data_IF_279034877173
#
_entry.id   IF_279034877173
#
_cell.length_a   1.000
_cell.length_b   1.000
_cell.length_c   1.000
_cell.angle_alpha   90.00
_cell.angle_beta   90.00
_cell.angle_gamma   90.00
#
_symmetry.space_group_name_H-M   'P 1'
#
loop_
_entity.id
_entity.type
_entity.pdbx_description
1 polymer ?
#
# COMPACT_ATOMS: atom_id res chain seq x y z
N UNK A 1 -13.91 -32.75 28.44
CA UNK A 1 -14.74 -32.59 27.41
C UNK A 1 -14.41 -32.08 26.42
N UNK A 2 -12.43 -32.18 26.31
CA UNK A 2 -11.89 -31.78 25.21
C UNK A 2 -11.69 -32.73 23.84
N UNK A 3 -12.10 -34.33 24.64
CA UNK A 3 -11.63 -35.07 23.47
C UNK A 3 -12.54 -35.99 22.48
N UNK A 4 -14.05 -35.01 22.54
CA UNK A 4 -14.89 -35.21 21.93
C UNK A 4 -14.90 -34.26 20.29
N UNK A 5 -14.65 -32.92 20.77
CA UNK A 5 -14.36 -32.25 19.04
C UNK A 5 -13.58 -32.65 18.47
N UNK A 6 -12.29 -33.44 19.30
CA UNK A 6 -11.52 -33.20 18.15
C UNK A 6 -11.86 -34.47 16.87
N UNK A 7 -12.13 -35.47 17.78
CA UNK A 7 -12.85 -36.96 17.10
C UNK A 7 -13.32 -36.56 16.28
N UNK A 8 -14.62 -35.39 16.33
CA UNK A 8 -15.60 -34.79 15.33
C UNK A 8 -14.96 -34.31 14.27
N UNK A 9 -13.92 -33.20 14.76
CA UNK A 9 -13.49 -32.42 13.39
C UNK A 9 -12.26 -33.93 12.55
N UNK A 10 -11.93 -34.58 12.98
CA UNK A 10 -11.22 -35.85 12.30
C UNK A 10 -12.09 -36.09 11.32
N UNK A 11 -13.65 -36.87 12.22
CA UNK A 11 -14.31 -37.50 11.09
C UNK A 11 -14.89 -36.56 10.30
N UNK A 12 -15.13 -35.09 10.57
CA UNK A 12 -15.45 -34.41 9.50
C UNK A 12 -14.52 -34.07 7.92
N UNK A 13 -13.15 -34.21 8.46
CA UNK A 13 -11.65 -33.95 7.46
C UNK A 13 -12.16 -35.59 6.98
N UNK A 14 -12.41 -36.86 7.05
CA UNK A 14 -12.76 -37.72 6.42
C UNK A 14 -13.20 -37.93 5.78
N UNK A 15 -14.72 -37.32 6.26
CA UNK A 15 -15.84 -37.24 5.41
C UNK A 15 -15.50 -36.23 3.53
N UNK A 16 -14.96 -35.63 4.20
CA UNK A 16 -14.36 -34.49 3.02
C UNK A 16 -13.15 -34.64 1.87
N UNK A 17 -12.37 -35.76 2.43
CA UNK A 17 -11.06 -36.39 2.01
C UNK A 17 -12.05 -37.81 0.97
N UNK A 18 -12.79 -38.13 1.93
CA UNK A 18 -13.78 -39.59 0.94
C UNK A 18 -14.87 -38.99 0.14
N UNK A 19 -15.25 -37.66 0.11
CA UNK A 19 -16.36 -36.73 -1.00
C UNK A 19 -15.55 -36.48 -2.68
N UNK A 20 -14.11 -36.42 -1.93
CA UNK A 20 -13.44 -35.72 -3.34
C UNK A 20 -12.16 -37.28 -3.94
N UNK A 21 -12.62 -38.57 -3.43
CA UNK A 21 -12.31 -39.51 -3.75
C UNK A 21 -10.54 -39.62 -3.57
N UNK A 22 -9.88 -38.81 -2.43
CA UNK A 22 -8.72 -39.19 -2.23
C UNK A 22 -7.78 -38.68 -3.22
N UNK A 23 -7.87 -37.92 -4.53
CA UNK A 23 -7.20 -37.74 -5.29
C UNK A 23 -5.16 -37.53 -5.23
N UNK A 24 -4.74 -38.04 -6.07
CA UNK A 24 -2.96 -37.29 -5.38
C UNK A 24 -2.57 -35.93 -5.41
N UNK A 25 -3.33 -34.92 -5.82
CA UNK A 25 -2.82 -33.70 -6.06
C UNK A 25 -4.04 -32.94 -4.55
N UNK A 26 -4.69 -33.59 -3.62
CA UNK A 26 -4.94 -33.22 -2.59
C UNK A 26 -3.72 -33.51 -0.99
N UNK A 27 -3.26 -32.31 -1.00
CA UNK A 27 -2.17 -32.61 0.06
C UNK A 27 -2.59 -32.56 1.70
N UNK A 28 -3.15 -31.86 1.61
CA UNK A 28 -4.18 -32.07 3.20
C UNK A 28 -5.80 -31.65 3.02
N UNK A 29 -6.76 -31.96 4.15
CA UNK A 29 -7.66 -31.34 4.36
C UNK A 29 -7.58 -31.10 6.12
N UNK A 30 -7.69 -29.93 6.41
CA UNK A 30 -8.05 -29.45 7.71
C UNK A 30 -9.60 -28.31 8.11
N UNK A 31 -9.92 -29.15 9.19
CA UNK A 31 -11.09 -28.65 9.99
C UNK A 31 -10.81 -27.62 11.05
N UNK A 32 -10.96 -26.03 11.29
CA UNK A 32 -11.40 -25.52 12.17
C UNK A 32 -11.90 -25.78 13.19
N UNK A 33 -11.66 -24.76 14.42
CA UNK A 33 -13.15 -24.87 15.39
C UNK A 33 -14.05 -23.92 15.30
N UNK A 34 -14.20 -23.54 14.62
CA UNK A 34 -15.06 -22.50 13.23
C UNK A 34 -15.95 -23.27 11.99
N UNK A 35 -16.05 -24.55 12.07
CA UNK A 35 -16.48 -25.92 10.99
C UNK A 35 -16.03 -25.14 9.96
N UNK A 36 -14.76 -24.31 9.31
CA UNK A 36 -14.24 -24.23 8.05
C UNK A 36 -13.25 -25.29 7.90
N UNK A 37 -14.12 -25.92 6.75
CA UNK A 37 -12.57 -26.70 5.97
C UNK A 37 -11.44 -25.89 5.13
N UNK A 38 -10.28 -26.55 5.17
CA UNK A 38 -9.04 -25.64 4.62
C UNK A 38 -8.91 -26.90 3.70
N UNK A 39 -8.46 -26.67 2.53
CA UNK A 39 -8.15 -27.86 1.65
C UNK A 39 -6.93 -27.51 0.76
N UNK A 40 -5.52 -27.92 1.00
CA UNK A 40 -4.32 -27.86 0.17
C UNK A 40 -4.33 -28.58 -1.33
N UNK A 41 -4.51 -28.01 -2.06
CA UNK A 41 -4.46 -28.47 -3.50
C UNK A 41 -3.11 -28.21 -4.24
N UNK A 42 -2.39 -29.38 -4.84
CA UNK A 42 -1.04 -29.06 -5.33
C UNK A 42 -1.44 -28.61 -6.80
N UNK A 43 -0.45 -27.49 -7.36
CA UNK A 43 -1.31 -27.33 -8.76
C UNK A 43 0.70 -26.95 -9.71
N UNK A 44 0.51 -27.68 -10.69
CA UNK A 44 1.04 -27.58 -11.38
C UNK A 44 2.08 -26.23 -11.83
N UNK A 45 2.63 -25.84 -12.06
CA UNK A 45 3.35 -24.36 -12.55
C UNK A 45 2.80 -23.87 -14.12
N UNK A 46 3.08 -25.07 -14.79
CA UNK A 46 2.75 -25.30 -16.39
C UNK A 46 1.00 -24.84 -16.55
N UNK A 47 0.20 -25.53 -15.32
CA UNK A 47 -0.97 -26.22 -15.65
C UNK A 47 -1.95 -25.23 -15.10
N UNK A 48 -2.47 -24.13 -14.63
CA UNK A 48 -3.58 -22.78 -14.01
C UNK A 48 -4.84 -23.29 -13.57
N UNK A 49 -5.16 -23.77 -15.51
CA UNK A 49 -6.74 -24.18 -15.75
C UNK A 49 -7.36 -25.04 -14.89
N UNK A 50 -6.17 -26.42 -15.19
CA UNK A 50 -6.70 -27.44 -14.04
C UNK A 50 -6.08 -27.15 -12.76
N UNK A 51 -5.23 -26.22 -12.34
CA UNK A 51 -5.45 -26.41 -10.76
C UNK A 51 -6.42 -25.47 -10.58
N UNK A 52 -7.34 -24.55 -11.02
CA UNK A 52 -8.40 -23.91 -11.17
C UNK A 52 -9.83 -24.92 -10.91
N UNK A 53 -9.74 -25.51 -12.17
CA UNK A 53 -10.47 -26.83 -12.07
C UNK A 53 -10.90 -27.42 -10.99
N UNK A 54 -9.70 -28.15 -10.19
CA UNK A 54 -9.19 -28.51 -9.42
C UNK A 54 -9.92 -28.32 -8.29
N UNK A 55 -9.61 -27.04 -8.05
CA UNK A 55 -10.25 -25.69 -6.79
C UNK A 55 -11.62 -25.83 -6.86
N UNK A 56 -11.99 -25.29 -7.81
CA UNK A 56 -13.64 -25.34 -7.80
C UNK A 56 -14.20 -26.89 -7.68
N UNK A 57 -14.01 -27.56 -8.33
CA UNK A 57 -14.47 -28.87 -7.69
C UNK A 57 -14.28 -29.57 -6.16
N UNK A 58 -13.20 -29.23 -5.68
CA UNK A 58 -12.93 -29.42 -4.19
C UNK A 58 -14.06 -28.64 -3.41
N UNK A 59 -13.19 -27.42 -3.56
CA UNK A 59 -14.76 -26.77 -2.80
C UNK A 59 -16.21 -26.95 -2.78
N UNK A 60 -16.63 -27.26 -3.70
CA UNK A 60 -17.71 -27.81 -4.12
C UNK A 60 -18.28 -28.99 -3.49
N UNK A 61 -17.45 -29.91 -3.69
CA UNK A 61 -17.78 -31.29 -2.86
C UNK A 61 -17.73 -31.13 -1.15
N UNK A 62 -15.94 -30.56 -0.61
CA UNK A 62 -16.53 -29.96 0.48
C UNK A 62 -17.82 -29.06 1.21
N UNK A 63 -18.25 -28.59 0.52
CA UNK A 63 -19.39 -27.27 1.01
C UNK A 63 -20.51 -28.23 1.18
N UNK A 64 -20.73 -29.41 0.41
CA UNK A 64 -22.26 -30.58 0.69
C UNK A 64 -21.89 -31.23 2.02
N UNK A 65 -21.14 -31.31 2.51
CA UNK A 65 -20.37 -31.88 3.77
C UNK A 65 -21.51 -31.09 4.87
N UNK A 66 -22.26 -31.73 5.42
CA UNK A 66 -22.83 -31.61 6.64
C UNK A 66 -21.92 -31.35 8.01
N UNK A 67 -22.14 -30.09 8.19
CA UNK A 67 -21.12 -29.61 9.33
C UNK A 67 -19.91 -28.91 8.97
N UNK A 68 -19.43 -28.34 7.70
CA UNK A 68 -19.16 -27.36 7.12
C UNK A 68 -19.74 -25.82 6.80
N UNK A 69 -18.94 -25.04 7.59
CA UNK A 69 -19.58 -23.56 7.16
C UNK A 69 -18.94 -22.93 6.29
N UNK A 70 -17.61 -23.15 5.92
CA UNK A 70 -16.59 -22.32 5.13
C UNK A 70 -15.87 -23.57 4.49
N UNK A 71 -15.66 -23.23 3.43
CA UNK A 71 -14.63 -23.58 2.50
C UNK A 71 -13.06 -22.77 2.39
N UNK A 72 -11.88 -23.11 2.07
CA UNK A 72 -11.03 -21.96 1.52
C UNK A 72 -10.05 -22.92 1.08
N UNK A 73 -9.67 -22.89 -0.04
CA UNK A 73 -8.99 -23.46 -0.80
C UNK A 73 -7.29 -23.11 -1.16
N UNK A 74 -6.20 -23.72 -0.78
CA UNK A 74 -4.62 -23.02 -0.89
C UNK A 74 -4.02 -23.92 -2.02
N UNK A 75 -3.78 -23.54 -3.05
CA UNK A 75 -3.12 -24.40 -4.15
C UNK A 75 -1.24 -23.94 -4.11
N UNK A 76 -1.05 -24.97 -3.88
CA UNK A 76 0.41 -24.94 -3.85
C UNK A 76 1.63 -25.27 -5.13
N UNK A 77 2.38 -24.37 -5.65
CA UNK A 77 3.14 -24.84 -6.67
C UNK A 77 4.48 -25.29 -6.08
N UNK A 78 5.11 -26.21 -6.75
CA UNK A 78 6.40 -27.10 -6.67
C UNK A 78 6.72 -26.21 -7.75
N UNK A 79 8.33 -25.67 -7.58
CA UNK A 79 9.20 -25.22 -8.58
C UNK A 79 10.43 -26.11 -8.29
N UNK A 80 11.01 -26.73 -9.33
CA UNK A 80 12.12 -27.84 -8.96
C UNK A 80 13.18 -26.81 -9.60
N UNK A 81 14.27 -26.90 -8.17
CA UNK A 81 15.48 -26.21 -8.83
C UNK A 81 16.18 -26.43 -10.03
N UNK A 82 16.48 -25.44 -10.55
CA UNK A 82 17.69 -25.30 -11.81
C UNK A 82 17.26 -26.52 -13.11
N UNK A 83 17.13 -26.19 -14.28
CA UNK A 83 17.42 -26.71 -15.60
C UNK A 83 18.19 -24.76 -16.06
N UNK A 84 19.53 -24.52 -16.82
CA UNK A 84 19.83 -23.92 -17.04
C UNK A 84 19.86 -23.83 -18.25
N UNK A 85 19.26 -22.95 -19.24
CA UNK A 85 19.59 -23.22 -20.61
C UNK A 85 20.42 -21.88 -21.41
N UNK A 86 21.91 -22.39 -22.12
CA UNK A 86 22.43 -21.82 -22.63
C UNK A 86 21.89 -21.81 -24.48
N UNK A 87 22.20 -21.21 -25.21
CA UNK A 87 22.48 -20.93 -26.66
C UNK A 87 21.43 -21.38 -27.45
N UNK A 88 21.33 -20.98 -28.67
CA UNK A 88 21.83 -20.52 -29.78
C UNK A 88 21.29 -19.75 -30.79
N UNK A 89 22.02 -19.09 -31.67
CA UNK A 89 21.41 -18.92 -33.01
C UNK A 89 21.35 -19.89 -34.04
N UNK A 90 20.61 -20.36 -34.49
CA UNK A 90 19.94 -20.36 -36.02
C UNK A 90 18.83 -20.64 -36.70
N UNK A 91 18.80 -19.82 -38.00
CA UNK A 91 17.71 -19.48 -38.54
C UNK A 91 17.57 -20.69 -39.67
N UNK A 92 16.03 -21.51 -39.71
CA UNK A 92 15.65 -21.32 -40.71
C UNK A 92 14.05 -21.53 -40.67
N UNK A 93 13.59 -21.16 -42.07
CA UNK A 93 12.62 -20.58 -42.87
C UNK A 93 11.54 -21.90 -42.72
N UNK A 94 10.03 -21.90 -42.27
CA UNK A 94 9.17 -23.03 -42.38
C UNK A 94 7.62 -22.16 -42.42
N UNK A 95 7.29 -22.66 -43.26
CA UNK A 95 5.95 -22.17 -43.22
C UNK A 95 4.43 -22.54 -42.87
N UNK A 96 3.95 -21.82 -41.76
CA UNK A 96 2.69 -22.19 -40.68
C UNK A 96 1.62 -22.68 -41.04
N UNK A 97 1.02 -23.66 -40.88
CA UNK A 97 -0.23 -23.52 -41.78
C UNK A 97 -1.41 -22.83 -40.74
N UNK A 98 -2.04 -22.05 -41.06
CA UNK A 98 -3.56 -21.24 -40.44
C UNK A 98 -3.92 -21.78 -39.32
N UNK A 99 -4.03 -22.36 -38.02
CA UNK A 99 -4.60 -22.62 -36.77
C UNK A 99 -5.74 -21.44 -36.78
N UNK A 100 -7.18 -21.84 -37.03
CA UNK A 100 -7.96 -20.44 -36.67
C UNK A 100 -8.14 -21.20 -34.96
N UNK A 101 -7.90 -20.16 -34.15
CA UNK A 101 -7.71 -19.73 -32.36
C UNK A 101 -9.37 -19.02 -32.90
N UNK A 102 -10.67 -19.71 -32.53
CA UNK A 102 -11.29 -19.58 -31.30
C UNK A 102 -13.09 -20.25 -31.89
N UNK A 103 -13.21 -21.04 -31.06
CA UNK A 103 -14.53 -21.32 -30.92
C UNK A 103 -16.02 -19.80 -30.58
N UNK A 104 -17.00 -19.54 -31.47
CA UNK A 104 -17.89 -18.77 -31.29
C UNK A 104 -18.47 -19.04 -30.23
N UNK A 105 -18.65 -17.67 -29.53
CA UNK A 105 -19.88 -17.85 -28.07
C UNK A 105 -21.29 -18.32 -28.75
N UNK A 106 -21.75 -19.43 -27.55
CA UNK A 106 -23.33 -19.50 -27.70
C UNK A 106 -23.99 -18.56 -28.02
N UNK A 107 -24.83 -18.90 -29.21
CA UNK A 107 -26.01 -17.50 -29.04
C UNK A 107 -26.96 -17.01 -27.82
N UNK A 108 -26.96 -16.11 -27.78
CA UNK A 108 -27.54 -15.67 -26.38
C UNK A 108 -26.29 -15.22 -24.93
N UNK A 109 -25.25 -14.99 -25.37
CA UNK A 109 -24.30 -13.98 -24.84
C UNK A 109 -23.68 -12.76 -25.08
N UNK A 110 -24.63 -11.94 -24.62
CA UNK A 110 -24.47 -10.57 -24.77
C UNK A 110 -22.93 -10.13 -24.61
N UNK A 111 -22.26 -10.02 -24.76
CA UNK A 111 -20.64 -9.38 -25.16
C UNK A 111 -20.71 -7.93 -24.35
N UNK A 112 -20.62 -7.88 -23.15
CA UNK A 112 -20.00 -6.22 -22.94
C UNK A 112 -19.49 -5.35 -23.58
N UNK A 113 -19.19 -4.65 -24.04
CA UNK A 113 -18.38 -3.81 -24.75
C UNK A 113 -18.00 -2.48 -23.61
N UNK A 114 -16.16 -2.87 -23.79
CA UNK A 114 -15.42 -1.35 -23.13
C UNK A 114 -16.12 -0.21 -23.24
N UNK A 115 -17.11 0.17 -21.99
CA UNK A 115 -18.12 1.37 -22.16
C UNK A 115 -19.48 1.26 -21.50
N UNK A 116 -19.53 0.07 -21.11
CA UNK A 116 -20.77 -0.24 -20.50
C UNK A 116 -20.80 0.75 -19.32
N UNK A 117 -21.42 1.64 -18.85
CA UNK A 117 -22.34 2.31 -18.23
C UNK A 117 -22.85 1.29 -16.80
N UNK A 118 -21.83 1.31 -16.19
CA UNK A 118 -22.34 0.75 -14.74
C UNK A 118 -23.94 1.64 -14.40
N UNK A 119 -24.96 0.72 -14.30
CA UNK A 119 -26.42 0.95 -13.87
C UNK A 119 -26.13 2.05 -12.39
N UNK A 120 -27.14 3.16 -12.76
CA UNK A 120 -27.08 3.68 -11.52
C UNK A 120 -27.20 3.22 -9.89
N UNK A 121 -28.24 1.99 -9.60
CA UNK A 121 -28.48 1.38 -8.77
C UNK A 121 -26.98 0.37 -8.15
N UNK A 122 -25.87 -0.06 -9.34
CA UNK A 122 -24.56 -0.54 -8.93
C UNK A 122 -23.71 0.36 -8.83
N UNK A 123 -23.22 1.75 -9.17
CA UNK A 123 -23.03 2.98 -8.90
C UNK A 123 -23.55 3.07 -6.85
N UNK A 124 -25.21 3.03 -6.65
CA UNK A 124 -25.64 3.27 -5.30
C UNK A 124 -25.25 2.14 -4.24
N UNK A 125 -24.83 1.16 -4.76
CA UNK A 125 -24.33 -0.29 -3.88
C UNK A 125 -22.65 0.21 -3.49
N UNK A 126 -22.26 1.24 -3.85
CA UNK A 126 -21.33 1.30 -3.30
C UNK A 126 -20.62 2.54 -3.05
N UNK A 127 -21.86 3.24 -2.66
CA UNK A 127 -21.41 4.27 -1.73
C UNK A 127 -21.25 4.20 -0.21
N UNK A 128 -19.92 4.45 0.26
CA UNK A 128 -19.44 4.55 1.26
C UNK A 128 -20.77 5.42 2.18
N UNK A 129 -21.08 4.68 3.44
CA UNK A 129 -22.03 5.59 4.67
C UNK A 129 -21.22 6.69 4.50
N UNK A 130 -22.18 8.15 4.63
CA UNK A 130 -21.89 9.54 5.34
C UNK A 130 -20.79 9.33 6.05
N UNK A 131 -19.40 9.68 5.80
CA UNK A 131 -18.17 9.87 6.88
C UNK A 131 -18.23 10.32 7.75
N UNK A 132 -18.79 9.52 8.63
CA UNK A 132 -19.01 9.94 10.43
C UNK A 132 -17.75 10.89 10.48
N UNK A 133 -18.00 12.32 11.01
CA UNK A 133 -17.03 12.98 11.07
C UNK A 133 -16.02 12.28 12.22
N UNK A 134 -14.39 11.92 11.44
CA UNK A 134 -13.87 11.36 12.50
C UNK A 134 -12.66 12.34 13.40
N UNK A 135 -12.87 12.08 14.84
CA UNK A 135 -12.36 12.87 15.72
C UNK A 135 -10.95 13.29 15.57
N UNK A 136 -10.51 14.69 15.51
CA UNK A 136 -8.70 15.09 15.60
C UNK A 136 -8.38 14.01 16.55
N UNK A 137 -7.14 14.32 16.64
CA UNK A 137 -6.17 13.26 16.84
C UNK A 137 -5.44 14.52 17.94
N UNK A 138 -5.79 13.97 19.16
CA UNK A 138 -4.94 15.37 19.96
C UNK A 138 -3.35 15.59 20.02
N UNK A 139 -2.87 16.78 20.35
CA UNK A 139 -1.29 16.64 19.93
C UNK A 139 -0.80 16.56 18.56
N UNK A 140 -2.00 17.03 17.17
CA UNK A 140 -1.39 16.88 15.72
C UNK A 140 -2.79 17.80 15.51
N UNK A 141 -1.85 18.99 14.89
CA UNK A 141 -2.68 20.13 14.54
C UNK A 141 -3.29 19.32 13.02
N UNK A 142 -2.15 18.60 11.75
CA UNK A 142 -2.46 18.44 10.51
C UNK A 142 -1.72 17.23 10.23
N UNK A 143 -2.35 16.25 9.14
CA UNK A 143 -1.44 15.46 8.66
C UNK A 143 -1.85 15.00 7.21
N UNK A 144 -0.89 14.77 6.69
CA UNK A 144 -0.19 14.93 5.45
C UNK A 144 -0.19 12.97 5.15
N UNK A 145 -0.51 12.09 4.60
CA UNK A 145 -0.69 11.29 3.88
C UNK A 145 0.43 11.44 2.73
N UNK A 146 1.50 10.27 1.92
CA UNK A 146 2.33 10.88 1.31
C UNK A 146 1.80 8.80 0.71
N UNK A 147 1.51 9.18 -0.54
CA UNK A 147 1.24 7.84 -1.31
C UNK A 147 1.34 7.94 -2.50
N UNK A 148 1.45 6.42 -3.24
CA UNK A 148 2.24 5.88 -4.19
C UNK A 148 1.30 4.77 -4.85
N UNK A 149 0.78 4.82 -5.71
CA UNK A 149 0.07 3.60 -6.21
C UNK A 149 1.20 2.36 -6.54
N UNK A 150 2.43 2.78 -6.82
CA UNK A 150 3.03 1.49 -6.88
C UNK A 150 4.78 1.87 -6.14
N UNK A 151 4.93 0.60 -5.55
CA UNK A 151 6.09 0.23 -5.27
C UNK A 151 7.58 0.90 -5.64
N UNK A 152 8.60 1.23 -5.01
CA UNK A 152 9.85 2.04 -5.39
C UNK A 152 9.84 3.37 -6.47
N UNK A 153 8.79 3.85 -6.61
CA UNK A 153 8.93 5.46 -7.23
C UNK A 153 9.28 6.36 -6.32
N UNK A 154 10.00 6.19 -5.22
CA UNK A 154 10.57 6.96 -4.30
C UNK A 154 9.62 7.67 -3.22
N UNK A 155 8.66 6.96 -3.08
CA UNK A 155 7.73 7.48 -1.49
C UNK A 155 8.58 7.85 -0.43
N UNK A 156 8.76 6.68 0.02
CA UNK A 156 9.47 6.91 1.57
C UNK A 156 10.49 8.14 1.52
N UNK A 157 11.56 7.69 0.18
CA UNK A 157 12.32 8.96 0.28
C UNK A 157 11.76 10.64 0.18
N UNK A 158 10.92 10.81 -0.46
CA UNK A 158 9.81 11.82 -0.66
C UNK A 158 9.63 11.90 0.46
N UNK A 159 8.87 11.19 1.40
CA UNK A 159 8.20 11.26 2.74
C UNK A 159 9.55 12.08 4.20
N UNK A 160 10.70 11.22 3.80
CA UNK A 160 11.73 11.82 4.70
C UNK A 160 12.21 13.09 4.40
N UNK A 161 12.59 13.39 3.67
CA UNK A 161 13.21 14.62 3.22
C UNK A 161 12.23 16.21 3.04
N UNK A 162 10.77 15.32 3.09
CA UNK A 162 10.10 16.40 3.09
C UNK A 162 10.00 16.77 4.16
N UNK A 163 9.65 15.83 5.63
CA UNK A 163 9.67 16.03 6.64
C UNK A 163 10.93 16.69 7.23
N UNK A 164 11.83 16.11 6.98
CA UNK A 164 13.50 17.11 7.85
C UNK A 164 13.50 18.63 6.68
N UNK A 165 12.88 18.92 5.73
CA UNK A 165 13.23 20.41 5.17
C UNK A 165 11.44 21.40 5.58
N UNK A 166 10.63 20.61 6.23
CA UNK A 166 9.96 21.04 6.94
C UNK A 166 10.29 21.40 8.37
N UNK A 167 10.81 20.64 9.42
CA UNK A 167 11.49 21.07 10.32
C UNK A 167 12.73 21.61 10.26
N UNK A 168 13.50 21.71 9.13
CA UNK A 168 14.55 22.82 8.60
C UNK A 168 14.03 24.01 8.72
N UNK A 169 12.89 23.99 8.20
CA UNK A 169 11.59 25.44 7.89
C UNK A 169 11.28 25.84 9.49
N UNK A 170 11.33 25.11 10.81
CA UNK A 170 11.03 25.32 11.86
C UNK A 170 9.59 24.94 12.28
N UNK A 171 9.10 23.99 11.38
CA UNK A 171 7.74 23.52 12.09
C UNK A 171 8.13 22.33 12.52
N UNK A 172 6.99 22.13 13.90
CA UNK A 172 6.88 20.65 15.03
C UNK A 172 6.63 19.62 14.06
N UNK A 173 7.65 18.99 13.30
CA UNK A 173 7.27 17.68 12.30
C UNK A 173 7.01 15.93 12.77
N UNK A 174 6.43 15.40 13.18
CA UNK A 174 6.15 13.92 13.04
C UNK A 174 6.16 13.45 12.12
N UNK A 175 6.68 12.27 11.63
CA UNK A 175 7.05 11.18 10.43
C UNK A 175 6.84 9.97 11.23
N UNK A 176 5.41 9.30 10.38
CA UNK A 176 4.58 7.58 10.70
C UNK A 176 5.63 6.83 9.74
N UNK A 177 6.32 6.02 9.85
CA UNK A 177 6.11 4.57 8.63
C UNK A 177 4.84 3.93 9.51
N UNK A 178 4.40 4.00 7.85
CA UNK A 178 3.33 2.84 7.80
C UNK A 178 3.04 1.90 6.86
N UNK A 179 4.64 1.58 6.34
CA UNK A 179 4.47 0.71 5.27
C UNK A 179 5.46 -0.58 5.99
N UNK A 180 4.58 -1.22 6.50
CA UNK A 180 4.88 -2.86 7.10
C UNK A 180 5.80 -3.26 6.53
N UNK A 181 5.14 -3.72 5.00
CA UNK A 181 6.65 -4.95 4.20
C UNK A 181 7.85 -4.16 4.03
N UNK A 182 8.20 -3.27 4.04
CA UNK A 182 9.39 -2.60 3.87
C UNK A 182 9.64 -1.22 4.12
N UNK A 183 9.77 -1.03 5.92
CA UNK A 183 9.89 -0.10 6.61
C UNK A 183 10.86 0.36 6.01
N UNK A 184 11.54 1.86 5.37
CA UNK A 184 13.09 2.43 5.30
C UNK A 184 12.93 3.56 6.15
N UNK A 185 12.23 4.18 6.72
CA UNK A 185 12.07 5.29 7.69
C UNK A 185 13.67 5.23 8.54
N UNK A 186 13.20 4.17 9.39
CA UNK A 186 14.65 4.21 9.91
C UNK A 186 15.78 3.85 9.57
N UNK A 187 16.29 3.00 9.11
CA UNK A 187 17.11 3.34 7.83
C UNK A 187 17.82 4.55 7.05
N UNK A 188 16.64 4.94 6.63
CA UNK A 188 17.22 6.41 6.32
C UNK A 188 17.15 7.87 7.34
N UNK A 189 16.31 7.31 8.77
CA UNK A 189 17.29 8.51 9.57
C UNK A 189 18.05 8.16 10.18
N UNK A 190 18.85 6.38 9.99
CA UNK A 190 20.13 6.47 10.79
C UNK A 190 19.54 5.85 12.04
N UNK A 191 18.62 4.90 12.87
CA UNK A 191 17.55 4.44 13.70
C UNK A 191 17.67 3.57 13.80
N UNK A 192 18.01 2.49 12.82
CA UNK A 192 17.44 1.08 12.77
C UNK A 192 17.91 0.19 14.10
N UNK A 193 18.45 1.07 15.43
CA UNK A 193 18.88 0.22 16.73
C UNK A 193 17.77 1.02 17.75
N UNK A 194 17.02 1.73 17.51
CA UNK A 194 16.27 2.41 18.39
C UNK A 194 14.99 1.95 18.49
N UNK A 195 14.52 1.84 19.62
CA UNK A 195 13.63 1.21 20.18
C UNK A 195 12.85 2.46 20.52
N UNK A 196 11.00 3.04 20.62
CA UNK A 196 10.27 3.62 21.19
C UNK A 196 10.05 3.13 22.64
N UNK A 197 10.18 3.93 23.74
CA UNK A 197 10.14 4.13 24.94
C UNK A 197 8.81 3.80 25.06
N UNK A 198 8.45 3.45 26.35
CA UNK A 198 7.51 3.91 27.03
C UNK A 198 6.82 4.66 28.15
N UNK A 199 5.83 5.59 28.21
CA UNK A 199 6.06 6.95 28.75
C UNK A 199 4.96 6.31 30.09
N UNK A 200 5.30 6.97 31.76
CA UNK A 200 4.83 6.83 32.69
C UNK A 200 2.97 6.01 32.46
N UNK A 201 2.53 7.27 31.29
CA UNK A 201 1.06 7.00 30.64
C UNK A 201 0.78 5.86 29.69
N UNK A 202 1.63 4.81 29.60
CA UNK A 202 1.89 3.85 28.74
C UNK A 202 1.61 4.33 27.37
N UNK A 203 2.07 5.35 27.21
CA UNK A 203 2.50 5.86 25.63
C UNK A 203 3.54 5.59 24.91
N UNK A 204 3.89 5.05 23.66
CA UNK A 204 4.63 5.30 23.33
C UNK A 204 5.31 6.56 23.10
N UNK A 205 6.60 7.03 22.98
CA UNK A 205 7.37 7.97 23.10
C UNK A 205 8.17 7.99 21.48
N UNK A 206 7.53 8.69 20.77
CA UNK A 206 8.46 8.75 19.56
C UNK A 206 9.91 8.91 19.44
N UNK A 207 10.89 8.17 18.50
CA UNK A 207 12.14 8.34 18.38
C UNK A 207 12.62 9.63 17.52
N UNK A 208 13.45 10.30 18.27
CA UNK A 208 13.62 11.46 17.39
C UNK A 208 15.06 11.56 16.87
N UNK A 209 15.25 11.99 15.73
CA UNK A 209 15.92 12.00 14.76
C UNK A 209 15.92 13.15 13.61
N UNK A 210 17.06 13.76 13.66
CA UNK A 210 17.08 14.81 13.06
C UNK A 210 15.80 16.32 13.23
N UNK A 211 15.56 16.44 14.04
CA UNK A 211 14.52 17.42 14.75
C UNK A 211 13.23 16.92 14.40
N UNK A 212 13.15 15.49 13.76
CA UNK A 212 11.51 14.51 13.74
C UNK A 212 11.35 13.95 15.12
N UNK A 213 10.45 13.50 15.51
CA UNK A 213 9.27 12.45 15.86
C UNK A 213 9.23 11.87 15.31
N UNK A 214 9.46 10.24 15.27
CA UNK A 214 8.98 9.46 14.60
C UNK A 214 8.76 8.12 15.28
N UNK A 215 7.78 7.54 14.30
CA UNK A 215 7.38 6.08 14.80
C UNK A 215 7.08 5.14 13.71
N UNK A 216 7.83 3.89 13.96
CA UNK A 216 7.73 3.12 12.34
C UNK A 216 7.61 1.75 13.29
N UNK A 217 6.77 0.77 11.94
CA UNK A 217 6.72 -0.63 12.86
C UNK A 217 7.92 -1.11 12.73
N UNK A 218 8.95 -0.74 11.90
CA UNK A 218 10.28 -0.88 11.77
C UNK A 218 10.88 -0.71 13.35
N UNK A 219 11.12 -0.13 14.26
CA UNK A 219 10.95 0.02 15.60
C UNK A 219 10.36 -1.12 16.47
N UNK A 220 9.55 -1.58 16.09
CA UNK A 220 8.37 -3.08 16.86
C UNK A 220 8.78 -3.75 16.36
N UNK A 221 9.68 -4.30 15.35
CA UNK A 221 9.77 -5.41 14.28
C UNK A 221 11.16 -5.77 14.92
N UNK A 222 11.19 -7.08 15.22
CA UNK A 222 12.36 -7.99 15.30
C UNK A 222 12.98 -8.34 13.81
N UNK A 223 14.07 -7.83 13.44
CA UNK A 223 14.19 -7.91 11.79
C UNK A 223 14.69 -9.89 11.61
N UNK A 224 14.66 -10.35 12.62
CA UNK A 224 15.16 -12.06 12.05
C UNK A 224 13.75 -12.96 12.68
N UNK A 225 12.51 -11.97 13.12
CA UNK A 225 11.48 -12.86 13.43
C UNK A 225 9.94 -13.07 11.81
N UNK A 226 9.99 -14.01 11.76
CA UNK A 226 9.00 -14.25 10.69
C UNK A 226 7.66 -13.87 11.19
N UNK A 227 7.10 -11.96 10.51
CA UNK A 227 6.19 -11.50 11.12
C UNK A 227 5.38 -11.69 9.76
N UNK A 228 3.83 -12.64 10.52
CA UNK A 228 2.72 -12.75 10.13
C UNK A 228 2.00 -11.47 10.00
N UNK A 229 2.09 -10.22 9.19
CA UNK A 229 1.30 -9.14 9.50
C UNK A 229 -0.17 -9.39 8.44
N UNK A 230 -0.79 -9.41 8.98
CA UNK A 230 -2.38 -9.45 7.99
C UNK A 230 -3.01 -8.14 8.29
N UNK A 231 -3.66 -8.19 7.20
CA UNK A 231 -4.21 -6.30 7.08
C UNK A 231 -5.34 -6.17 8.24
N UNK A 232 -6.00 -6.56 9.28
CA UNK A 232 -6.48 -6.00 10.28
C UNK A 232 -5.52 -5.82 11.43
N UNK A 233 -4.67 -6.68 11.56
CA UNK A 233 -3.20 -6.34 12.40
C UNK A 233 -2.37 -4.99 11.76
N UNK A 234 -2.29 -5.56 10.79
CA UNK A 234 -1.71 -3.62 9.99
C UNK A 234 -2.29 -2.26 10.54
N UNK A 235 -3.58 -2.89 10.27
CA UNK A 235 -4.28 -1.13 10.75
C UNK A 235 -4.34 -1.40 12.18
N UNK A 236 -4.12 -1.99 13.41
CA UNK A 236 -4.43 -1.67 14.42
C UNK A 236 -3.31 -1.37 15.14
N UNK A 237 -2.14 -1.64 14.44
CA UNK A 237 -0.77 -1.23 14.69
C UNK A 237 -0.72 0.36 14.06
N UNK A 238 -0.76 0.67 12.74
CA UNK A 238 -1.29 1.84 12.95
C UNK A 238 -1.98 2.96 13.54
N UNK A 239 -3.32 2.08 13.71
CA UNK A 239 -3.98 3.05 14.33
C UNK A 239 -3.57 3.04 15.82
N UNK A 240 -2.69 2.04 16.60
CA UNK A 240 -2.17 2.84 17.99
C UNK A 240 -0.82 3.77 17.87
N UNK A 241 -0.16 3.12 16.80
CA UNK A 241 1.04 4.17 16.58
C UNK A 241 0.43 5.85 16.44
N UNK A 242 -0.81 5.83 16.11
CA UNK A 242 -1.34 7.26 16.05
C UNK A 242 -1.87 7.94 17.51
N UNK A 243 -2.65 6.91 17.85
CA UNK A 243 -3.68 6.82 19.12
C UNK A 243 -2.92 7.28 20.29
N UNK A 244 -1.96 6.41 20.40
CA UNK A 244 -1.29 6.14 21.72
C UNK A 244 0.27 6.50 21.68
N UNK A 245 0.61 7.41 21.07
CA UNK A 245 1.77 8.12 20.98
C UNK A 245 2.40 9.45 21.57
N UNK A 246 3.16 10.19 21.54
CA UNK A 246 3.43 11.51 22.70
C UNK A 246 3.85 12.33 21.23
N UNK A 247 2.92 12.22 20.25
CA UNK A 247 2.87 13.27 18.90
C UNK A 247 3.40 14.71 19.58
N UNK A 248 2.60 15.12 20.61
CA UNK A 248 2.58 16.68 20.97
C UNK A 248 1.45 16.52 22.02
N UNK A 249 0.95 18.14 22.74
CA UNK A 249 -0.25 18.33 23.56
C UNK A 249 -1.18 19.47 23.18
N UNK A 250 -2.26 19.53 23.57
CA UNK A 250 -3.24 20.30 23.19
C UNK A 250 -2.60 21.55 23.04
N UNK A 251 -2.02 21.86 23.94
CA UNK A 251 -1.18 23.75 24.40
C UNK A 251 0.11 23.38 23.50
N UNK A 252 0.74 22.18 23.13
CA UNK A 252 1.98 22.72 21.82
C UNK A 252 2.12 21.30 21.31
N UNK A 253 1.32 21.11 20.36
CA UNK A 253 0.86 20.27 19.17
C UNK A 253 1.81 20.09 18.28
N UNK A 254 2.19 19.36 17.99
CA UNK A 254 2.90 18.80 16.33
C UNK A 254 2.15 19.91 15.36
N UNK A 255 3.12 20.44 14.51
CA UNK A 255 2.17 21.30 13.51
C UNK A 255 2.29 20.24 12.73
N UNK A 256 2.53 19.24 12.10
CA UNK A 256 2.36 18.64 10.65
C UNK A 256 2.97 16.62 11.22
N UNK A 257 1.87 16.00 11.31
CA UNK A 257 2.61 14.73 10.66
C UNK A 257 2.38 14.08 9.69
N UNK A 258 3.37 13.92 9.30
CA UNK A 258 3.54 13.16 7.20
C UNK A 258 3.39 11.64 8.06
N UNK A 259 2.69 10.81 6.85
CA UNK A 259 2.21 9.26 7.08
C UNK A 259 2.89 8.91 5.60
N UNK A 260 4.05 8.15 5.99
CA UNK A 260 4.56 7.45 4.66
C UNK A 260 3.41 6.12 4.71
N UNK A 261 2.87 5.82 3.36
CA UNK A 261 1.84 4.73 3.76
C UNK A 261 2.46 2.99 3.00
N UNK A 262 1.89 2.14 2.69
CA UNK A 262 2.25 1.40 1.94
C UNK A 262 1.79 1.59 0.39
N UNK A 263 2.69 0.97 -0.13
CA UNK A 263 2.57 0.67 -1.65
C UNK A 263 1.25 0.45 -2.29
N UNK A 264 0.47 1.16 -3.30
CA UNK A 264 -0.66 0.60 -4.22
C UNK A 264 -2.19 1.88 -3.71
N UNK A 265 -2.87 1.02 -4.22
CA UNK A 265 -4.12 1.44 -3.83
C UNK A 265 -4.98 0.19 -2.36
N UNK A 266 -3.97 -0.78 -1.87
CA UNK A 266 -5.18 -1.66 -1.48
C UNK A 266 -5.39 -1.30 -0.10
N UNK A 267 -5.94 -2.47 0.63
CA UNK A 267 -6.91 -1.93 1.92
C UNK A 267 -6.21 -1.07 3.16
N UNK A 268 -4.72 -1.59 3.18
CA UNK A 268 -3.44 -0.55 4.13
C UNK A 268 -4.18 1.30 3.58
N UNK A 269 -4.00 1.69 2.81
CA UNK A 269 -4.27 2.90 2.28
C UNK A 269 -5.53 3.27 2.46
N UNK A 270 -6.30 2.74 2.11
CA UNK A 270 -7.96 3.45 2.06
C UNK A 270 -8.17 3.31 3.25
N UNK A 271 -8.02 2.30 4.29
CA UNK A 271 -8.27 1.94 5.66
C UNK A 271 -7.40 3.55 6.59
N UNK A 272 -6.46 4.05 5.77
CA UNK A 272 -5.69 5.30 6.66
C UNK A 272 -7.03 6.30 6.31
N UNK A 273 -6.85 6.30 5.12
CA UNK A 273 -7.82 7.03 4.94
C UNK A 273 -9.49 7.54 4.89
N UNK A 274 -9.71 6.38 5.22
CA UNK A 274 -11.31 6.40 6.31
C UNK A 274 -11.46 6.08 7.76
N UNK A 275 -9.99 6.07 8.45
CA UNK A 275 -10.32 6.03 9.65
C UNK A 275 -9.11 6.98 10.72
N UNK A 276 -8.12 7.66 9.76
CA UNK A 276 -7.19 8.93 10.71
C UNK A 276 -8.07 10.13 9.98
N UNK A 277 -7.98 11.28 10.56
CA UNK A 277 -8.26 12.39 10.03
C UNK A 277 -7.97 12.82 9.57
N UNK A 278 -7.16 12.68 8.05
CA UNK A 278 -6.02 13.02 7.13
C UNK A 278 -6.90 14.79 6.57
N UNK A 279 -5.73 15.27 7.17
CA UNK A 279 -5.81 16.75 6.35
C UNK A 279 -5.88 16.51 4.50
N UNK A 280 -5.13 16.11 3.92
CA UNK A 280 -4.39 16.15 2.88
C UNK A 280 -3.63 14.73 2.72
N UNK A 281 -3.86 14.43 1.73
CA UNK A 281 -2.53 13.72 0.19
C UNK A 281 -2.01 14.33 -0.65
N UNK A 282 -0.78 13.78 -0.46
CA UNK A 282 0.30 13.74 -1.30
C UNK A 282 0.36 12.99 -2.40
N UNK A 283 0.69 12.44 -4.00
CA UNK A 283 0.86 11.36 -4.43
C UNK A 283 2.21 11.38 -5.54
N UNK A 284 2.99 10.35 -4.96
CA UNK A 284 4.03 10.35 -5.60
C UNK A 284 3.92 9.54 -6.48
N UNK A 285 4.56 9.90 -7.76
CA UNK A 285 4.73 9.38 -9.13
C UNK A 285 6.22 9.09 -9.58
N UNK A 286 6.03 8.25 -10.89
CA UNK A 286 7.90 8.30 -12.18
C UNK A 286 6.57 8.93 -13.05
N UNK A 287 7.62 9.87 -14.55
CA UNK A 287 7.04 9.68 -15.56
C UNK A 287 6.54 8.77 -16.50
N UNK A 288 6.87 7.35 -15.80
CA UNK A 288 6.60 5.88 -16.81
C UNK A 288 5.30 5.80 -16.78
N UNK A 289 4.29 6.17 -18.00
CA UNK A 289 2.81 5.68 -18.19
C UNK A 289 2.25 4.21 -17.21
N UNK A 290 3.24 3.28 -17.01
CA UNK A 290 2.34 2.25 -16.07
C UNK A 290 2.64 3.04 -14.81
N UNK A 291 3.29 3.77 -13.94
CA UNK A 291 2.73 4.62 -13.02
C UNK A 291 2.23 5.73 -13.10
N UNK A 292 1.80 6.08 -14.10
CA UNK A 292 0.72 7.48 -14.41
C UNK A 292 -0.59 6.41 -14.31
N UNK A 293 -0.91 5.65 -14.94
CA UNK A 293 -2.22 4.96 -14.55
C UNK A 293 -2.68 5.05 -13.00
N UNK A 294 -1.71 4.50 -12.10
CA UNK A 294 -2.08 4.22 -11.07
C UNK A 294 -1.92 5.25 -10.22
N UNK A 295 -1.14 6.38 -10.47
CA UNK A 295 -2.71 8.09 -9.85
C UNK A 295 -3.58 8.24 -10.16
N UNK A 296 -4.11 8.34 -11.19
CA UNK A 296 -5.47 8.14 -11.49
C UNK A 296 -6.23 7.14 -9.97
N UNK A 297 -5.57 5.76 -10.01
CA UNK A 297 -6.65 4.98 -9.40
C UNK A 297 -6.15 5.98 -7.51
N UNK A 298 -5.00 6.36 -7.44
CA UNK A 298 -5.08 6.70 -6.04
C UNK A 298 -5.51 8.55 -5.72
N UNK A 299 -5.77 9.14 -6.75
CA UNK A 299 -6.55 10.05 -6.56
C UNK A 299 -7.85 9.54 -6.80
N UNK A 300 -8.76 8.51 -7.65
CA UNK A 300 -10.09 8.36 -7.28
C UNK A 300 -10.24 8.26 -6.17
N UNK A 301 -9.24 7.18 -5.80
CA UNK A 301 -9.99 6.45 -3.97
C UNK A 301 -9.60 7.61 -3.04
N UNK A 302 -9.13 8.86 -2.98
CA UNK A 302 -8.76 9.87 -2.08
C UNK A 302 -10.12 10.43 -1.79
N UNK A 303 -10.27 10.66 -3.74
CA UNK A 303 -11.87 11.33 -3.56
C UNK A 303 -13.29 11.08 -3.10
N UNK A 304 -13.05 9.66 -3.31
CA UNK A 304 -13.94 8.69 -2.54
C UNK A 304 -14.11 8.64 -0.80
N UNK A 305 -13.13 8.90 -0.36
CA UNK A 305 -12.95 8.96 1.14
C UNK A 305 -12.61 10.47 1.87
N UNK A 306 -13.21 11.41 0.32
CA UNK A 306 -13.38 12.42 1.23
C UNK A 306 -11.50 13.27 1.75
N UNK A 307 -11.09 12.80 1.07
CA UNK A 307 -9.34 13.56 1.67
C UNK A 307 -8.78 14.27 0.13
N UNK A 308 -8.38 15.96 0.76
CA UNK A 308 -8.52 16.32 -0.58
C UNK A 308 -6.83 15.87 -0.60
N UNK A 309 -6.48 15.75 -2.16
CA UNK A 309 -5.53 15.53 -2.92
C UNK A 309 -4.52 16.97 -3.07
N UNK A 310 -3.68 17.28 -2.65
CA UNK A 310 -2.91 18.72 -2.53
C UNK A 310 -2.14 19.19 -3.93
N UNK A 311 -1.80 17.82 -4.39
CA UNK A 311 -0.84 17.39 -5.31
C UNK A 311 -0.08 16.57 -5.70
N UNK A 312 0.82 16.65 -6.83
CA UNK A 312 1.68 15.82 -7.63
C UNK A 312 3.38 15.88 -7.08
N UNK A 313 4.15 14.75 -6.44
CA UNK A 313 5.83 15.21 -6.70
C UNK A 313 5.78 13.59 -7.98
N UNK A 314 6.59 14.44 -9.00
CA UNK A 314 7.07 13.49 -9.68
C UNK A 314 8.46 12.85 -9.36
N UNK A 315 8.82 11.51 -9.22
CA UNK A 315 10.49 11.47 -8.93
C UNK A 315 11.05 10.82 -9.92
N UNK A 316 12.74 10.92 -10.37
CA UNK A 316 13.38 9.99 -11.09
C UNK A 316 12.81 11.26 -12.67
N UNK A 317 12.44 12.25 -12.29
CA UNK A 317 12.06 12.95 -13.20
C UNK A 317 13.29 13.45 -14.53
N UNK A 318 14.18 13.55 -14.14
CA UNK A 318 15.42 13.28 -15.35
C UNK A 318 16.75 13.36 -14.49
N UNK A 319 18.01 12.70 -15.20
CA UNK A 319 18.92 12.76 -14.75
C UNK A 319 20.27 13.83 -15.34
N UNK A 320 20.93 14.64 -14.77
CA UNK A 320 21.65 15.61 -15.40
C UNK A 320 23.11 14.92 -15.52
N UNK A 321 23.71 14.94 -16.99
CA UNK A 321 25.06 14.24 -16.68
C UNK A 321 26.17 15.97 -16.49
N UNK A 322 27.63 15.02 -16.46
CA UNK A 322 28.57 16.30 -16.26
C UNK A 322 28.74 17.53 -17.45
N UNK A 323 28.11 17.27 -18.36
CA UNK A 323 27.91 17.78 -19.54
C UNK A 323 26.68 19.21 -19.30
N UNK A 324 25.92 19.13 -18.69
CA UNK A 324 25.06 19.65 -18.68
C UNK A 324 23.32 19.07 -19.57
N UNK A 325 23.53 18.16 -19.46
CA UNK A 325 22.51 17.30 -20.67
C UNK A 325 21.48 16.51 -19.71
N UNK A 326 20.38 16.44 -20.04
CA UNK A 326 19.04 16.17 -19.24
C UNK A 326 18.68 14.97 -20.04
N UNK A 327 18.59 13.56 -19.01
CA UNK A 327 18.45 12.59 -19.86
C UNK A 327 17.05 12.09 -19.04
N UNK A 328 16.22 12.08 -19.88
CA UNK A 328 14.78 11.43 -19.24
C UNK A 328 14.97 9.75 -19.42
N UNK A 329 15.18 9.39 -18.52
CA UNK A 329 15.62 7.74 -18.52
C UNK A 329 13.94 7.37 -18.50
N UNK A 330 12.89 7.85 -17.54
CA UNK A 330 11.65 7.83 -16.93
C UNK A 330 10.91 8.11 -17.72
N UNK A 331 11.32 9.00 -19.04
CA UNK A 331 10.20 9.34 -19.56
C UNK A 331 10.12 10.68 -18.79
N UNK A 332 9.47 11.72 -19.80
CA UNK A 332 8.95 13.40 -19.54
C UNK A 332 7.79 13.59 -19.41
N UNK A 333 7.84 14.50 -18.38
CA UNK A 333 6.68 15.04 -18.32
C UNK A 333 5.30 14.46 -17.61
N UNK A 334 5.74 13.03 -17.34
CA UNK A 334 4.41 12.29 -17.79
C UNK A 334 3.47 12.69 -15.85
N UNK A 335 4.05 13.26 -14.80
CA UNK A 335 3.23 13.92 -13.81
C UNK A 335 3.16 15.24 -14.55
N UNK A 336 3.49 15.81 -15.05
CA UNK A 336 3.06 17.47 -15.19
C UNK A 336 1.42 16.96 -16.62
N UNK A 337 1.30 16.03 -17.13
CA UNK A 337 0.47 15.99 -18.11
C UNK A 337 -0.66 14.96 -17.14
N UNK A 338 -0.38 14.35 -16.14
CA UNK A 338 -1.21 13.74 -15.18
C UNK A 338 -2.02 14.99 -14.34
N UNK A 339 -1.28 15.77 -13.55
CA UNK A 339 -1.45 16.73 -12.80
C UNK A 339 -2.59 17.67 -13.50
N UNK A 340 -2.21 18.08 -15.27
CA UNK A 340 -3.34 18.78 -15.53
C UNK A 340 -4.39 18.25 -15.99
N UNK A 341 -4.63 16.49 -16.15
CA UNK A 341 -5.51 16.08 -16.66
C UNK A 341 -6.30 15.72 -15.32
N UNK A 342 -6.26 15.49 -14.06
CA UNK A 342 -6.55 15.55 -12.86
C UNK A 342 -7.28 17.05 -12.09
N UNK A 343 -6.74 17.81 -12.91
CA UNK A 343 -6.75 19.17 -12.16
C UNK A 343 -5.94 19.87 -10.87
N UNK A 344 -5.14 19.17 -10.59
CA UNK A 344 -4.05 19.25 -9.66
C UNK A 344 -3.01 19.69 -9.88
N UNK A 345 -1.94 20.39 -8.81
CA UNK A 345 -1.00 21.11 -9.45
C UNK A 345 0.32 19.66 -9.20
N UNK A 346 0.93 20.21 -9.94
CA UNK A 346 2.62 19.35 -9.68
C UNK A 346 2.95 20.47 -8.76
N UNK A 347 3.43 19.79 -8.07
CA UNK A 347 4.82 20.37 -6.48
C UNK A 347 6.00 20.24 -6.81
N UNK A 348 6.26 19.11 -7.25
CA UNK A 348 7.62 19.12 -7.74
C UNK A 348 8.09 18.05 -8.64
N UNK A 349 9.23 18.37 -9.28
CA UNK A 349 10.04 17.39 -10.49
C UNK A 349 11.36 16.91 -9.88
N UNK A 350 11.54 15.77 -9.24
CA UNK A 350 12.50 15.73 -8.11
C UNK A 350 13.75 14.82 -9.22
N UNK A 351 14.53 15.34 -9.70
CA UNK A 351 15.87 14.69 -10.31
C UNK A 351 16.69 13.51 -9.65
N UNK A 352 17.06 12.10 -10.73
CA UNK A 352 17.93 11.61 -10.26
C UNK A 352 19.09 11.72 -9.35
N UNK A 353 19.17 12.62 -8.33
CA UNK A 353 20.77 12.85 -7.26
C UNK A 353 21.56 12.13 -6.50
N UNK A 354 22.17 11.47 -6.80
CA UNK A 354 23.22 11.06 -6.75
C UNK A 354 23.22 11.01 -4.61
N UNK A 355 23.32 12.11 -4.46
CA UNK A 355 23.54 12.79 -3.37
C UNK A 355 22.09 12.10 -2.53
N UNK A 356 20.97 12.07 -3.22
CA UNK A 356 19.45 12.18 -2.52
C UNK A 356 20.09 10.02 -2.04
N UNK A 357 19.97 9.16 -2.70
CA UNK A 357 20.66 7.93 -2.88
C UNK A 357 21.42 7.86 -1.44
N UNK A 358 22.67 8.73 -1.54
CA UNK A 358 23.68 8.51 -0.32
C UNK A 358 23.38 8.94 0.93
N UNK A 359 22.76 10.03 1.05
CA UNK A 359 22.01 10.60 2.26
C UNK A 359 20.61 9.43 2.58
N UNK A 360 20.36 8.91 1.70
CA UNK A 360 19.26 7.88 2.38
C UNK A 360 19.96 6.91 2.99
N UNK A 361 21.02 6.02 2.39
CA UNK A 361 21.74 5.04 3.13
C UNK A 361 22.65 5.34 4.04
N UNK A 362 23.18 6.48 3.73
CA UNK A 362 24.31 7.05 5.22
C UNK A 362 23.20 7.26 6.49
N UNK A 363 21.65 7.09 6.21
CA UNK A 363 20.67 7.82 7.74
C UNK A 363 20.63 9.40 8.07
N UNK A 364 20.92 10.16 7.27
CA UNK A 364 21.04 11.71 7.02
C UNK A 364 20.36 12.35 6.26
N UNK A 365 18.81 12.67 5.96
CA UNK A 365 17.90 13.34 4.75
C UNK A 365 18.74 14.00 4.36
N UNK A 366 19.13 14.25 3.08
CA UNK A 366 19.37 14.89 1.91
C UNK A 366 18.70 15.81 2.06
N UNK A 367 17.39 16.34 2.28
CA UNK A 367 16.78 17.76 2.76
C UNK A 367 17.79 18.46 3.45
N UNK A 368 18.49 18.19 4.38
CA UNK A 368 19.46 18.69 5.55
C UNK A 368 20.72 18.99 4.94
N UNK A 369 21.37 18.62 4.06
CA UNK A 369 22.69 19.09 3.28
C UNK A 369 22.37 20.28 2.80
N UNK A 370 23.23 20.63 1.96
CA UNK A 370 23.73 21.46 1.01
C UNK A 370 23.75 21.44 -0.50
N UNK A 371 23.14 22.52 -1.11
CA UNK A 371 22.62 21.95 -2.93
C UNK A 371 21.87 21.29 -3.35
N UNK A 372 21.42 20.97 -4.55
CA UNK A 372 20.70 21.22 -5.10
C UNK A 372 19.69 19.91 -4.59
N UNK A 373 19.78 18.80 -4.11
CA UNK A 373 18.78 17.84 -3.57
C UNK A 373 18.36 18.42 -1.97
N UNK A 374 19.12 19.71 -1.71
CA UNK A 374 18.19 19.94 -0.47
C UNK A 374 17.41 20.98 -1.10
N UNK A 375 17.57 21.90 -2.36
CA UNK A 375 17.07 23.07 -3.29
C UNK A 375 15.99 22.56 -2.85
N UNK A 376 15.55 21.44 -3.87
CA UNK A 376 14.16 20.82 -4.53
C UNK A 376 13.41 20.54 -3.17
N UNK A 377 14.04 19.80 -2.31
CA UNK A 377 12.71 19.53 -1.20
C UNK A 377 12.32 20.63 0.05
N UNK A 378 13.31 21.83 -0.15
CA UNK A 378 13.28 23.27 0.10
C UNK A 378 11.92 23.65 -0.23
N UNK A 379 11.96 23.64 -1.85
CA UNK A 379 10.90 23.96 -2.64
C UNK A 379 9.57 23.27 -2.87
N UNK A 380 9.88 21.84 -2.56
CA UNK A 380 9.16 21.27 -2.15
C UNK A 380 7.91 21.28 -1.08
N UNK A 381 8.95 21.34 -0.20
CA UNK A 381 8.46 21.83 1.57
C UNK A 381 6.82 22.94 1.63
N UNK A 382 7.99 24.07 0.89
CA UNK A 382 6.97 25.18 1.04
C UNK A 382 5.95 25.45 -0.13
N UNK A 383 6.08 24.35 -1.14
CA UNK A 383 4.97 24.30 -1.76
C UNK A 383 3.53 23.67 -1.46
N UNK A 384 4.47 22.56 -0.81
CA UNK A 384 3.10 21.80 0.19
C UNK A 384 2.96 22.75 1.42
N UNK A 385 3.48 23.18 1.98
CA UNK A 385 2.74 24.10 3.21
C UNK A 385 1.90 25.15 2.58
N UNK A 386 2.39 25.69 1.33
CA UNK A 386 1.25 26.85 0.69
C UNK A 386 -0.09 26.26 0.53
N UNK A 387 0.19 24.94 -0.27
CA UNK A 387 -0.80 24.17 -0.36
C UNK A 387 -2.28 23.70 0.79
N UNK A 388 -1.03 23.49 2.17
CA UNK A 388 -2.41 22.95 3.02
C UNK A 388 -2.31 24.17 3.48
N UNK A 389 -2.16 25.26 3.59
CA UNK A 389 -3.07 27.03 4.44
C UNK A 389 -3.93 27.23 3.07
N UNK A 390 -3.50 26.76 1.93
CA UNK A 390 -5.19 27.28 1.45
C UNK A 390 -6.43 26.27 1.02
N UNK A 391 -5.83 24.90 2.02
CA UNK A 391 -6.91 24.29 1.83
C UNK A 391 -7.80 24.81 3.02
N UNK A 392 -9.12 25.22 1.69
CA UNK A 392 -10.42 25.82 2.75
C UNK A 392 -11.03 24.32 2.79
N UNK A 393 -10.98 23.87 4.69
CA UNK A 393 -11.29 22.78 5.16
C UNK A 393 -12.61 23.41 5.68
N UNK A 394 -13.44 23.13 5.85
CA UNK A 394 -15.31 23.23 6.10
C UNK A 394 -14.69 22.84 7.43
N UNK A 395 -14.78 23.86 8.31
CA UNK A 395 -14.96 23.54 9.81
C UNK A 395 -16.17 22.80 9.94
N UNK A 396 -15.58 21.92 10.92
CA UNK A 396 -16.60 20.72 11.54
C UNK A 396 -17.50 21.54 12.14
N UNK A 397 -19.10 21.10 12.04
CA UNK A 397 -20.01 21.85 12.74
C UNK A 397 -19.89 21.24 13.86
N UNK A 398 -20.31 23.20 14.78
CA UNK A 398 -20.13 22.96 16.10
C UNK A 398 -21.50 22.31 16.99
N UNK A 399 -21.48 21.10 17.68
CA UNK A 399 -22.47 20.38 18.18
C UNK A 399 -22.75 21.37 19.49
N UNK A 400 -23.60 21.82 19.39
CA UNK A 400 -24.24 22.24 20.58
C UNK A 400 -25.09 21.23 21.20
N UNK A 401 -25.24 21.16 22.47
CA UNK A 401 -26.01 20.33 23.01
C UNK A 401 -26.65 21.66 23.95
N UNK A 402 -27.91 21.76 24.04
CA UNK A 402 -29.12 22.37 24.73
C UNK A 402 -29.65 21.74 26.04
N UNK A 403 -29.61 21.86 27.13
CA UNK A 403 -30.19 21.23 28.51
C UNK A 403 -30.98 20.89 28.45
#
# INVERSE_FOLDING_TARGET
MFGSRQKSREKLAAAVRSALGAPDWLESVTIGEDGRAILVIRADSGDTAGAEARRIEAENAAARIPGIEKVTTVLTAEKAPNQTHSHANSGQNRTNPDIPLTPSPPAGTRRVTKGARLSDEALSQGAPPPATPMRPIPGIARILVVASAKGGVGKSTVAVNLAAAMARAGMKVGLLDADIYGPSIPTMLGTVNAEPATSPAKKLVPVEAHGLKTLSIGYLSDPDAPMIWRGPIVMSAITQLLNDAEWGTKEDPLDLLIIDTPPGTGDAQLAIAQKVPVTAALIVTTPQEVALADVRRGAAMFAKTHVPVIGIAETMSWFEDPAGNRHYLMGEGGGRKMAQALGLPLLAEIPMLQTIREAGDAGTPAALSNGPAADVFLKLARNVAIALDELVTKPAPEIVFED
#
